data_IF_277412660191
#
_entry.id   IF_277412660191
#
_cell.length_a   1.000
_cell.length_b   1.000
_cell.length_c   1.000
_cell.angle_alpha   90.00
_cell.angle_beta   90.00
_cell.angle_gamma   90.00
#
_symmetry.space_group_name_H-M   'P 1'
#
loop_
_entity.id
_entity.type
_entity.pdbx_description
1 polymer ?
#
# COMPACT_ATOMS: atom_id res chain seq x y z
N UNK A 1 -1.39 -12.66 1.87
CA UNK A 1 -0.41 -12.59 1.29
C UNK A 1 0.53 -11.32 2.16
N UNK A 2 1.96 -11.38 2.71
CA UNK A 2 2.41 -10.56 3.29
C UNK A 2 3.30 -9.73 1.93
N UNK A 3 3.41 -8.43 2.02
CA UNK A 3 4.08 -7.57 1.86
C UNK A 3 5.14 -6.68 2.19
N UNK A 4 6.24 -6.91 1.34
CA UNK A 4 7.42 -6.04 2.43
C UNK A 4 7.94 -5.19 1.17
N UNK A 5 7.76 -3.44 1.52
CA UNK A 5 8.45 -2.33 0.64
C UNK A 5 9.15 -1.78 1.55
N UNK A 6 10.34 -1.77 0.61
CA UNK A 6 11.24 -0.39 0.97
C UNK A 6 11.16 1.01 0.70
N UNK A 7 11.23 1.40 1.91
CA UNK A 7 11.18 3.26 2.20
C UNK A 7 11.93 4.09 0.93
N UNK A 8 11.42 4.28 0.03
CA UNK A 8 12.03 5.69 -1.05
C UNK A 8 12.34 6.85 -0.35
N UNK A 9 13.52 6.67 -0.01
CA UNK A 9 14.25 8.02 0.55
C UNK A 9 14.28 8.09 1.90
N UNK A 10 14.94 8.46 2.79
CA UNK A 10 15.14 8.45 4.20
C UNK A 10 13.83 8.71 4.78
N UNK A 11 13.18 7.92 5.37
CA UNK A 11 11.92 8.13 6.34
C UNK A 11 11.75 9.45 7.23
N UNK A 12 11.33 10.16 6.83
CA UNK A 12 10.53 11.57 7.63
C UNK A 12 10.30 11.27 8.57
N UNK A 13 10.19 11.93 10.04
CA UNK A 13 9.43 11.94 10.58
C UNK A 13 7.93 12.21 9.99
N UNK A 14 6.80 11.08 10.95
CA UNK A 14 5.60 11.52 10.72
C UNK A 14 5.09 10.41 9.26
N UNK A 15 6.31 9.98 8.81
CA UNK A 15 5.68 9.00 7.17
C UNK A 15 4.90 7.67 7.75
N UNK A 16 4.14 7.99 6.76
CA UNK A 16 3.36 6.61 6.58
C UNK A 16 3.02 6.14 5.59
N UNK A 17 2.43 4.85 5.39
CA UNK A 17 2.14 4.23 3.89
C UNK A 17 0.77 3.76 4.22
N UNK A 18 0.36 4.17 2.84
CA UNK A 18 -0.86 3.64 2.36
C UNK A 18 -0.89 2.46 1.24
N UNK A 19 -1.40 1.09 1.59
CA UNK A 19 -1.85 0.19 0.64
C UNK A 19 -2.78 0.19 0.33
N UNK A 20 -3.09 0.42 -1.24
CA UNK A 20 -4.91 0.08 -1.83
C UNK A 20 -4.24 -1.28 -2.34
N UNK A 21 -5.61 -1.37 -2.69
CA UNK A 21 -5.63 -3.06 -3.31
C UNK A 21 -6.84 -2.49 -4.54
N UNK A 22 -6.86 -3.40 -5.64
CA UNK A 22 -7.87 -3.98 -6.73
C UNK A 22 -7.98 -4.77 -6.90
N UNK A 23 -9.37 -5.53 -7.35
CA UNK A 23 -9.24 -6.60 -7.82
C UNK A 23 -9.00 -6.31 -9.85
N UNK A 24 -9.25 -7.57 -10.41
CA UNK A 24 -9.16 -7.44 -12.04
C UNK A 24 -10.26 -6.62 -12.48
N UNK A 25 -11.69 -6.86 -12.00
CA UNK A 25 -12.23 -6.80 -12.14
C UNK A 25 -13.22 -5.55 -11.56
N UNK A 26 -13.05 -5.02 -10.41
CA UNK A 26 -12.96 -3.81 -9.72
C UNK A 26 -11.89 -2.91 -10.24
N UNK A 27 -12.82 -1.16 -10.33
CA UNK A 27 -12.08 -0.37 -11.19
C UNK A 27 -11.86 0.70 -9.63
N UNK A 28 -11.94 0.32 -8.64
CA UNK A 28 -12.27 1.15 -7.08
C UNK A 28 -10.92 0.46 -6.27
N UNK A 29 -10.20 1.43 -5.93
CA UNK A 29 -9.13 1.09 -5.18
C UNK A 29 -9.80 0.69 -3.64
N UNK A 30 -9.03 -0.18 -2.71
CA UNK A 30 -9.83 -0.07 -1.46
C UNK A 30 -8.36 -0.45 -0.65
N UNK A 31 -8.21 1.00 0.15
CA UNK A 31 -7.43 1.28 0.99
C UNK A 31 -7.13 -0.52 1.94
N UNK A 32 -6.03 -0.80 2.14
CA UNK A 32 -6.19 -2.37 2.91
C UNK A 32 -4.97 -2.22 4.34
N UNK A 33 -4.36 -1.09 4.19
CA UNK A 33 -3.22 -0.63 5.36
C UNK A 33 -3.25 0.67 5.36
N UNK A 34 -2.95 1.49 6.49
CA UNK A 34 -2.48 2.59 6.70
C UNK A 34 -1.72 2.86 7.75
N UNK A 35 -0.19 2.55 7.74
CA UNK A 35 0.43 2.52 9.02
C UNK A 35 1.90 3.21 8.88
N UNK A 36 2.91 3.38 9.37
CA UNK A 36 4.20 3.48 9.47
C UNK A 36 4.96 2.38 9.00
N UNK A 37 4.24 1.19 9.17
CA UNK A 37 4.99 0.16 8.65
C UNK A 37 5.35 0.12 7.40
N UNK A 38 6.87 -0.55 7.15
CA UNK A 38 6.83 -1.07 5.90
C UNK A 38 6.87 -2.19 5.54
N UNK A 39 5.97 -3.14 5.94
CA UNK A 39 5.41 -4.48 6.18
C UNK A 39 4.23 -4.12 6.16
N UNK A 40 3.04 -5.00 5.38
CA UNK A 40 1.92 -5.26 5.94
C UNK A 40 1.58 -7.04 5.60
N UNK A 41 0.30 -7.30 6.32
CA UNK A 41 -0.53 -8.45 5.60
C UNK A 41 -1.56 -8.02 5.16
N UNK A 42 -1.91 -8.43 4.13
CA UNK A 42 -3.06 -8.39 3.29
C UNK A 42 -3.82 -10.31 3.55
N UNK A 43 -4.37 -10.07 4.64
CA UNK A 43 -5.16 -11.25 4.81
C UNK A 43 -6.65 -10.88 3.67
N UNK A 44 -8.08 -12.01 3.55
CA UNK A 44 -8.91 -12.33 3.17
C UNK A 44 -9.08 -12.18 1.63
N UNK A 45 -8.13 -12.43 1.12
CA UNK A 45 -7.79 -12.31 -0.50
C UNK A 45 -8.67 -13.70 -1.31
N UNK A 46 -9.52 -13.51 -1.75
CA UNK A 46 -10.54 -14.60 -2.21
C UNK A 46 -9.23 -15.16 -3.21
N UNK A 47 -9.53 -16.81 -3.67
CA UNK A 47 -8.49 -17.62 -4.21
C UNK A 47 -9.30 -17.61 -5.59
N UNK A 48 -7.94 -17.13 -6.91
CA UNK A 48 -8.90 -17.06 -7.87
C UNK A 48 -8.84 -15.79 -8.85
N UNK A 49 -8.43 -14.97 -8.00
CA UNK A 49 -8.64 -13.84 -8.28
C UNK A 49 -7.40 -13.05 -8.16
N UNK A 50 -7.26 -12.30 -9.33
CA UNK A 50 -6.17 -11.21 -9.85
C UNK A 50 -6.28 -9.86 -9.15
N UNK A 51 -4.96 -9.56 -8.18
CA UNK A 51 -5.09 -8.42 -7.05
C UNK A 51 -4.06 -7.21 -8.20
N UNK A 52 -4.59 -6.44 -7.77
CA UNK A 52 -3.55 -5.06 -8.35
C UNK A 52 -3.04 -4.35 -7.20
N UNK A 53 -2.04 -4.04 -6.24
CA UNK A 53 -1.48 -3.11 -5.92
C UNK A 53 -0.81 -2.16 -5.70
N UNK A 54 -1.27 -1.03 -4.90
CA UNK A 54 -0.59 0.50 -4.94
C UNK A 54 0.30 0.58 -3.59
N UNK A 55 1.23 1.07 -3.29
CA UNK A 55 1.99 1.79 -2.58
C UNK A 55 2.23 3.05 -2.51
N UNK A 56 1.69 3.97 -1.67
CA UNK A 56 1.85 5.62 -1.31
C UNK A 56 2.74 5.45 0.30
N UNK A 57 3.31 6.34 0.01
CA UNK A 57 4.03 7.07 1.28
C UNK A 57 3.47 8.26 1.49
N UNK A 58 3.19 8.48 2.66
CA UNK A 58 2.12 9.92 2.77
C UNK A 58 3.08 10.82 3.99
N UNK A 59 3.38 11.69 4.47
CA UNK A 59 4.01 12.42 5.87
C UNK A 59 3.18 13.90 5.69
N UNK A 60 3.21 14.59 6.78
CA UNK A 60 2.76 15.58 7.28
C UNK A 60 3.15 17.20 6.11
N UNK A 61 4.11 16.33 4.89
CA UNK A 61 3.95 17.49 4.23
C UNK A 61 2.86 16.84 2.64
N UNK A 62 2.64 16.08 2.73
CA UNK A 62 2.39 15.11 1.22
C UNK A 62 2.46 13.75 0.84
N UNK A 63 1.69 13.49 0.02
CA UNK A 63 1.80 11.65 -0.55
C UNK A 63 3.15 11.84 -1.60
N UNK A 64 3.59 10.59 -1.02
CA UNK A 64 4.75 10.66 -2.57
C UNK A 64 4.06 9.70 -3.73
N UNK A 65 4.96 9.67 -5.33
CA UNK A 65 4.74 8.90 -5.95
C UNK A 65 4.58 7.37 -5.14
N UNK A 66 3.40 6.83 -6.19
CA UNK A 66 3.09 5.18 -5.90
C UNK A 66 3.93 4.71 -6.55
N UNK A 67 4.03 3.59 -6.19
CA UNK A 67 5.18 2.20 -6.55
C UNK A 67 4.73 1.32 -7.36
N UNK A 68 5.47 1.15 -8.45
CA UNK A 68 4.70 0.37 -9.68
C UNK A 68 5.27 -0.55 -9.27
#
# INVERSE_FOLDING_TARGET
MKLGWEPGVRRGDGQRFVITFKTSDSRHWTEVYLGSQTTATIERLEPGTSYQLKIFAENDVGKSKETD
#
